data_IF_675374979996
#
_entry.id   IF_675374979996
#
_cell.length_a   1.000
_cell.length_b   1.000
_cell.length_c   1.000
_cell.angle_alpha   90.00
_cell.angle_beta   90.00
_cell.angle_gamma   90.00
#
_symmetry.space_group_name_H-M   'P 1'
#
loop_
_entity.id
_entity.type
_entity.pdbx_description
1 polymer ?
#
# COMPACT_ATOMS: atom_id res chain seq x y z
N UNK A 1 2.25 16.30 2.03
CA UNK A 1 1.95 16.44 3.42
C UNK A 1 2.52 16.86 4.81
N UNK A 2 2.23 17.10 5.82
CA UNK A 2 3.46 17.09 6.97
C UNK A 2 3.07 16.29 7.63
N UNK A 3 4.42 15.93 8.28
CA UNK A 3 4.57 14.80 8.89
C UNK A 3 2.92 14.14 10.12
N UNK A 4 2.83 15.07 10.98
CA UNK A 4 1.69 14.54 11.56
C UNK A 4 0.33 14.20 10.57
N UNK A 5 -0.37 14.85 9.54
CA UNK A 5 -0.69 14.95 8.41
C UNK A 5 -0.64 13.50 8.09
N UNK A 6 0.41 12.76 7.51
CA UNK A 6 0.55 11.77 6.99
C UNK A 6 0.45 10.81 7.67
N UNK A 7 1.38 11.02 9.16
CA UNK A 7 0.85 9.94 10.23
C UNK A 7 -0.63 9.84 10.41
N UNK A 8 -1.43 10.64 10.28
CA UNK A 8 -2.91 10.66 10.62
C UNK A 8 -3.79 10.19 9.45
N UNK A 9 -3.21 10.11 8.09
CA UNK A 9 -3.68 9.70 6.79
C UNK A 9 -3.06 8.26 7.20
N UNK A 10 -2.37 7.56 7.62
CA UNK A 10 -1.32 6.27 7.64
C UNK A 10 -2.41 5.57 8.08
N UNK A 11 -2.69 6.12 9.57
CA UNK A 11 -3.64 5.59 10.61
C UNK A 11 -5.12 5.26 10.30
N UNK A 12 -5.79 6.28 9.47
CA UNK A 12 -6.92 6.10 8.89
C UNK A 12 -6.98 5.05 7.37
N UNK A 13 -6.12 4.92 7.03
CA UNK A 13 -5.88 3.86 6.09
C UNK A 13 -5.55 2.67 5.97
N UNK A 14 -4.99 1.92 7.76
CA UNK A 14 -5.03 0.95 8.12
C UNK A 14 -6.54 0.77 8.51
N UNK A 15 -7.02 1.69 9.20
CA UNK A 15 -8.51 1.61 9.83
C UNK A 15 -9.45 0.97 8.62
N UNK A 16 -9.50 1.75 7.65
CA UNK A 16 -10.27 0.96 6.29
C UNK A 16 -9.91 -0.12 5.91
N UNK A 17 -8.69 -0.27 5.82
CA UNK A 17 -8.28 -1.75 5.27
C UNK A 17 -8.58 -2.84 6.27
N UNK A 18 -8.75 -2.51 7.73
CA UNK A 18 -9.03 -3.41 8.91
C UNK A 18 -10.86 -3.99 8.22
N UNK A 19 -11.61 -2.60 7.92
CA UNK A 19 -12.65 -2.77 8.12
C UNK A 19 -13.26 -3.49 6.99
N UNK A 20 -12.22 -3.53 5.76
CA UNK A 20 -12.85 -4.26 4.29
C UNK A 20 -12.18 -5.03 3.52
N UNK A 21 -11.69 -5.83 4.65
CA UNK A 21 -10.80 -6.97 4.49
C UNK A 21 -11.25 -7.73 6.25
N UNK A 22 -9.37 -7.97 6.51
CA UNK A 22 -9.60 -9.00 8.04
C UNK A 22 -8.63 -8.25 9.07
N UNK A 23 -9.23 -7.37 9.93
CA UNK A 23 -7.77 -6.78 10.84
C UNK A 23 -6.94 -7.56 11.12
N UNK A 24 -7.15 -9.26 11.42
CA UNK A 24 -6.23 -10.32 11.87
C UNK A 24 -4.93 -10.21 11.39
N UNK A 25 -5.33 -9.93 9.59
CA UNK A 25 -4.02 -9.83 8.90
C UNK A 25 -3.28 -9.04 8.41
N UNK A 26 -3.64 -7.61 8.76
CA UNK A 26 -3.59 -6.35 8.50
C UNK A 26 -1.87 -6.34 9.44
N UNK A 27 -1.16 -5.71 8.96
CA UNK A 27 0.44 -6.22 10.48
C UNK A 27 0.71 -4.55 9.75
N UNK A 28 1.17 -3.97 10.68
CA UNK A 28 1.65 -2.35 10.45
C UNK A 28 3.02 -2.35 11.20
N UNK A 29 4.01 -1.38 10.44
CA UNK A 29 5.28 -0.96 11.57
C UNK A 29 4.88 0.32 12.98
N UNK A 30 5.86 0.99 12.54
CA UNK A 30 5.83 1.93 13.68
C UNK A 30 6.64 3.30 12.32
N UNK A 31 5.42 4.30 12.49
CA UNK A 31 5.35 5.25 11.56
C UNK A 31 6.53 6.32 12.17
N UNK A 32 7.31 6.81 11.10
CA UNK A 32 8.15 7.83 11.33
C UNK A 32 9.41 7.21 12.29
N UNK A 33 9.65 5.61 12.78
CA UNK A 33 10.70 4.91 13.26
C UNK A 33 11.81 4.65 12.40
N UNK A 34 13.13 4.43 12.33
CA UNK A 34 14.05 3.81 11.81
C UNK A 34 13.93 1.60 11.99
N UNK A 35 13.51 1.18 10.53
CA UNK A 35 13.03 0.08 10.47
C UNK A 35 13.99 -0.66 9.93
N UNK A 36 13.82 -1.91 10.30
CA UNK A 36 14.57 -3.10 9.23
C UNK A 36 13.49 -3.87 8.97
N UNK A 37 13.24 -3.65 7.93
CA UNK A 37 11.78 -4.84 6.96
C UNK A 37 12.52 -6.01 6.26
N UNK A 38 12.09 -7.38 6.61
CA UNK A 38 12.27 -7.93 6.46
C UNK A 38 11.30 -8.60 5.04
N UNK A 39 11.83 -8.77 3.66
CA UNK A 39 10.72 -9.10 3.00
C UNK A 39 11.31 -10.27 1.89
N UNK A 40 10.57 -11.52 2.19
CA UNK A 40 10.19 -12.40 1.09
C UNK A 40 9.33 -12.88 -0.06
N UNK A 41 9.67 -12.39 -1.43
CA UNK A 41 9.09 -12.39 -2.62
C UNK A 41 8.77 -14.13 -2.87
N UNK A 42 7.62 -14.57 -3.22
CA UNK A 42 7.66 -15.95 -3.21
C UNK A 42 7.14 -15.71 -4.94
N UNK A 43 8.66 -15.44 -6.09
CA UNK A 43 8.39 -15.34 -7.01
C UNK A 43 9.82 -14.08 -7.28
N UNK A 44 9.37 -13.70 -8.43
CA UNK A 44 9.51 -12.03 -8.26
C UNK A 44 8.11 -10.95 -9.36
N UNK A 45 7.25 -10.80 -8.20
CA UNK A 45 6.00 -10.12 -8.50
C UNK A 45 6.13 -8.46 -7.99
N UNK A 46 6.14 -7.88 -8.96
CA UNK A 46 6.34 -6.12 -7.52
C UNK A 46 5.06 -5.59 -8.76
N UNK A 47 4.14 -4.60 -8.06
CA UNK A 47 3.22 -4.01 -8.78
C UNK A 47 3.52 -2.46 -8.15
N UNK A 48 3.09 -1.74 -9.35
CA UNK A 48 3.30 -0.16 -9.15
C UNK A 48 1.71 0.35 -8.83
N UNK A 49 1.18 0.67 -7.67
CA UNK A 49 -0.32 1.26 -7.93
C UNK A 49 0.01 3.04 -7.75
N UNK A 50 -0.69 3.65 -8.13
CA UNK A 50 -1.37 4.96 -7.86
C UNK A 50 -2.81 5.36 -7.74
N UNK A 51 -2.76 5.94 -6.50
CA UNK A 51 -4.20 6.83 -6.46
C UNK A 51 -4.58 7.98 -7.47
N UNK A 52 -3.78 9.00 -8.29
CA UNK A 52 -4.72 9.32 -9.31
C UNK A 52 -4.81 8.74 -10.02
N UNK A 53 -5.76 9.23 -10.58
CA UNK A 53 -6.30 8.55 -12.08
C UNK A 53 -5.13 8.88 -13.28
N UNK A 54 -4.11 8.01 -13.68
CA UNK A 54 -3.24 8.20 -15.11
C UNK A 54 -4.41 8.79 -15.60
N UNK A 55 -3.76 10.17 -16.53
CA UNK A 55 -4.45 10.83 -17.35
C UNK A 55 -4.53 10.08 -18.52
N UNK A 56 -5.55 10.11 -19.17
CA UNK A 56 -6.80 8.67 -19.86
C UNK A 56 -5.95 8.25 -21.24
N UNK A 57 -4.53 8.49 -21.80
CA UNK A 57 -3.99 8.21 -22.97
C UNK A 57 -2.57 7.29 -22.63
N UNK A 58 -2.69 6.29 -21.66
CA UNK A 58 -2.19 5.07 -21.55
C UNK A 58 -2.81 3.90 -21.20
N UNK A 59 -2.74 3.31 -22.63
CA UNK A 59 -3.81 1.61 -22.54
C UNK A 59 -2.19 1.25 -21.96
N UNK A 60 -2.72 -0.01 -21.03
CA UNK A 60 -1.76 -0.07 -20.37
C UNK A 60 -2.37 -1.40 -18.68
N UNK A 61 -3.46 -2.05 -19.09
CA UNK A 61 -4.04 -2.56 -17.74
C UNK A 61 -4.48 -3.78 -18.30
N UNK A 62 -3.81 -4.56 -19.36
CA UNK A 62 -4.20 -6.46 -19.33
C UNK A 62 -3.44 -7.18 -18.13
N UNK A 63 -3.97 -7.27 -17.61
CA UNK A 63 -3.90 -8.25 -16.26
C UNK A 63 -4.09 -9.63 -17.00
N UNK A 64 -2.57 -10.19 -17.04
CA UNK A 64 -2.19 -11.14 -17.32
C UNK A 64 -1.27 -11.57 -16.24
N UNK A 65 -2.28 -12.54 -15.24
CA UNK A 65 -1.68 -13.63 -14.55
C UNK A 65 -1.14 -14.80 -15.30
N UNK A 66 0.35 -14.72 -15.65
CA UNK A 66 0.74 -16.27 -16.08
C UNK A 66 1.33 -16.38 -14.68
#
# INVERSE_FOLDING_TARGET
MQGTEAQDLYNSFLQQLGQKYRADRIKDGKFGAYMQVHIQNDGPVTLELDSEPKRSDEKDCVFNIL
#
